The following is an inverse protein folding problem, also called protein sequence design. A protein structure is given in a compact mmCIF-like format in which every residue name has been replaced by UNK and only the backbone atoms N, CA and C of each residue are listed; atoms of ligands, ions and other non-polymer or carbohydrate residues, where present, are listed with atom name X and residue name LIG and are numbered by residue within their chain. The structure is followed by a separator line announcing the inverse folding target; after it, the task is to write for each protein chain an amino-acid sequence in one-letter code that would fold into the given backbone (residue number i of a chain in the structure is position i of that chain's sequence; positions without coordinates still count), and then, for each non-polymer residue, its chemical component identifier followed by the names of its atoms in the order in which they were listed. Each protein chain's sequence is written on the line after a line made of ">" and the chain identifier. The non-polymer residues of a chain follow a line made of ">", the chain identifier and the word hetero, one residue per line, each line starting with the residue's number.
data_IF_270844563956
#
_entry.id   IF_270844563956
#
_cell.length_a   1.000
_cell.length_b   1.000
_cell.length_c   1.000
_cell.angle_alpha   90.00
_cell.angle_beta   90.00
_cell.angle_gamma   90.00
#
_symmetry.space_group_name_H-M   'P 1'
#
loop_
_entity.id
_entity.type
_entity.pdbx_description
1 polymer ?
#
# COMPACT_ATOMS: atom_id res chain seq x y z
N UNK A 1 -27.31 -24.46 -24.89
CA UNK A 1 -26.24 -22.95 -26.01
C UNK A 1 -25.32 -23.10 -24.38
N UNK A 2 -24.47 -23.75 -24.35
CA UNK A 2 -22.98 -23.49 -23.57
C UNK A 2 -22.25 -22.87 -23.69
N UNK A 3 -22.71 -21.25 -23.32
CA UNK A 3 -21.28 -20.16 -23.37
C UNK A 3 -20.14 -20.85 -22.79
N UNK A 4 -19.25 -21.29 -24.05
CA UNK A 4 -17.32 -21.31 -23.79
C UNK A 4 -16.99 -20.11 -23.31
N UNK A 5 -16.47 -19.75 -21.65
CA UNK A 5 -16.28 -19.26 -21.26
C UNK A 5 -14.29 -19.50 -21.53
N UNK A 6 -13.98 -19.15 -22.87
CA UNK A 6 -12.96 -19.19 -23.03
C UNK A 6 -11.64 -18.13 -22.52
N UNK A 7 -11.74 -17.97 -21.11
CA UNK A 7 -10.78 -17.18 -20.55
C UNK A 7 -9.14 -17.58 -21.65
N UNK A 8 -8.55 -16.22 -21.94
CA UNK A 8 -8.03 -15.96 -23.16
C UNK A 8 -6.51 -16.59 -22.08
N UNK A 9 -5.66 -17.57 -22.74
CA UNK A 9 -4.49 -17.59 -22.44
C UNK A 9 -3.85 -16.85 -21.78
N UNK A 10 -3.21 -17.38 -20.56
CA UNK A 10 -1.92 -16.74 -19.80
C UNK A 10 -0.85 -16.71 -20.70
N UNK A 11 -0.66 -15.21 -21.45
CA UNK A 11 0.36 -14.45 -22.47
C UNK A 11 1.32 -14.53 -21.07
N UNK A 12 2.42 -15.32 -21.02
CA UNK A 12 3.38 -15.51 -20.33
C UNK A 12 4.07 -14.44 -21.57
N UNK A 13 4.29 -13.42 -21.60
CA UNK A 13 5.45 -12.52 -22.52
C UNK A 13 6.48 -11.84 -22.03
N UNK A 14 7.52 -12.55 -22.85
CA UNK A 14 8.71 -12.04 -22.43
C UNK A 14 9.33 -11.87 -21.24
N UNK A 15 10.19 -12.34 -20.89
CA UNK A 15 11.94 -12.87 -20.25
C UNK A 15 11.81 -11.64 -19.11
N UNK A 16 10.79 -11.41 -18.49
CA UNK A 16 10.90 -10.43 -17.45
C UNK A 16 11.48 -11.33 -16.08
N UNK A 17 12.91 -10.78 -15.46
CA UNK A 17 13.91 -11.48 -14.57
C UNK A 17 12.77 -11.22 -13.20
N UNK A 18 12.52 -12.05 -12.68
CA UNK A 18 11.69 -11.82 -11.49
C UNK A 18 12.63 -11.28 -10.35
N UNK A 19 12.56 -10.26 -9.59
CA UNK A 19 13.20 -9.33 -8.46
C UNK A 19 13.49 -10.42 -7.50
N UNK A 20 13.90 -11.38 -8.23
CA UNK A 20 14.45 -12.05 -6.72
C UNK A 20 15.85 -12.05 -6.90
N UNK A 21 15.63 -11.62 -5.08
CA UNK A 21 17.20 -11.17 -4.49
C UNK A 21 17.68 -11.31 -3.21
N UNK A 22 18.91 -11.16 -3.09
CA UNK A 22 19.52 -11.14 -1.05
C UNK A 22 18.26 -10.21 -0.56
N UNK A 23 18.12 -10.09 0.49
CA UNK A 23 17.27 -9.10 1.20
C UNK A 23 18.32 -7.61 1.90
N UNK A 24 17.79 -6.79 1.75
CA UNK A 24 18.69 -5.56 2.22
C UNK A 24 18.63 -5.72 3.45
N UNK A 25 20.07 -5.44 4.28
CA UNK A 25 20.10 -5.02 5.42
C UNK A 25 20.57 -3.79 5.93
N UNK A 26 19.80 -3.73 7.32
CA UNK A 26 20.39 -2.18 7.84
C UNK A 26 21.77 -2.19 8.24
N UNK A 27 21.83 -0.44 7.76
CA UNK A 27 23.05 -0.48 8.29
C UNK A 27 22.94 0.44 9.72
N UNK A 28 22.41 0.49 10.29
CA UNK A 28 21.66 1.09 11.88
C UNK A 28 21.83 2.24 11.63
N UNK A 29 22.20 3.60 10.39
CA UNK A 29 21.85 5.15 10.63
C UNK A 29 20.64 5.81 11.08
N UNK A 30 20.17 5.13 11.07
CA UNK A 30 19.11 5.90 11.75
C UNK A 30 18.93 5.62 13.43
N UNK A 31 19.73 4.32 13.82
CA UNK A 31 19.56 3.97 15.03
C UNK A 31 20.05 5.88 16.62
N UNK A 32 20.62 6.48 15.66
CA UNK A 32 20.94 7.55 16.62
C UNK A 32 19.61 8.78 17.04
N UNK A 33 18.50 8.69 15.89
CA UNK A 33 17.35 9.66 16.04
C UNK A 33 16.36 8.63 16.71
N UNK A 34 15.88 9.58 17.66
CA UNK A 34 14.82 9.50 18.86
C UNK A 34 13.63 8.55 18.15
N UNK A 35 13.21 7.47 18.38
CA UNK A 35 12.15 6.82 18.11
C UNK A 35 11.62 5.90 18.75
N UNK A 36 10.41 5.21 18.14
CA UNK A 36 9.54 4.25 19.26
C UNK A 36 8.75 3.62 18.29
N UNK A 37 8.54 2.37 18.72
CA UNK A 37 7.47 1.21 18.07
C UNK A 37 6.13 1.81 18.41
N UNK A 38 5.83 1.66 17.89
CA UNK A 38 4.09 2.67 17.62
C UNK A 38 3.36 1.17 18.55
N UNK A 39 3.47 0.28 17.76
CA UNK A 39 3.08 -1.07 18.30
C UNK A 39 4.07 -2.31 18.25
N UNK A 40 3.66 -3.55 18.76
CA UNK A 40 5.20 -4.50 19.08
C UNK A 40 4.65 -5.06 17.29
N UNK A 41 4.03 -5.57 16.51
CA UNK A 41 3.75 -5.73 15.49
C UNK A 41 3.96 -4.89 14.14
N UNK A 42 3.91 -3.58 13.57
CA UNK A 42 3.72 -2.93 13.25
C UNK A 42 3.98 -1.25 13.57
N UNK A 43 4.06 -0.21 12.59
CA UNK A 43 4.91 1.06 13.11
C UNK A 43 5.87 1.67 13.75
N UNK A 44 6.42 2.72 13.50
CA UNK A 44 7.48 3.17 14.16
C UNK A 44 7.57 4.92 13.88
N UNK A 45 7.27 5.14 14.96
CA UNK A 45 7.16 7.34 15.06
C UNK A 45 8.98 7.56 15.26
N UNK A 46 9.01 8.68 14.28
CA UNK A 46 10.39 9.61 14.90
C UNK A 46 9.74 10.88 15.23
N UNK A 47 9.38 10.73 16.30
CA UNK A 47 8.87 12.20 16.93
C UNK A 47 9.62 13.76 15.99
N UNK A 48 10.81 13.70 16.29
CA UNK A 48 11.83 14.81 16.23
C UNK A 48 12.07 15.07 14.88
N UNK A 49 12.73 13.91 14.24
CA UNK A 49 13.21 13.76 13.04
C UNK A 49 12.47 14.74 11.84
N UNK A 50 13.12 15.28 11.19
CA UNK A 50 13.56 15.71 10.01
C UNK A 50 13.06 15.35 8.51
N UNK A 51 12.38 14.54 7.72
CA UNK A 51 13.08 13.98 6.75
C UNK A 51 13.55 14.76 5.37
N UNK A 52 13.07 16.14 5.65
CA UNK A 52 13.73 16.87 4.20
C UNK A 52 15.65 17.04 4.73
N UNK A 53 15.69 16.89 6.32
CA UNK A 53 17.04 16.96 6.50
C UNK A 53 17.73 16.03 6.27
N UNK A 54 17.10 14.50 6.56
CA UNK A 54 17.85 13.52 5.88
C UNK A 54 17.56 13.35 3.92
N UNK A 55 17.31 14.03 3.33
CA UNK A 55 17.13 14.11 1.99
C UNK A 55 18.00 14.98 1.47
N UNK A 56 18.86 15.95 2.45
CA UNK A 56 19.60 16.76 2.17
C UNK A 56 20.95 16.53 2.82
N UNK A 57 20.97 15.92 3.26
CA UNK A 57 22.33 15.28 4.45
C UNK A 57 23.18 14.68 3.12
N UNK A 58 24.48 14.58 4.19
CA UNK A 58 25.70 14.66 2.82
C UNK A 58 25.69 12.95 2.58
N UNK A 59 25.23 12.17 3.57
CA UNK A 59 24.70 10.80 3.57
C UNK A 59 23.12 10.18 3.36
N UNK A 60 22.47 11.32 3.04
CA UNK A 60 21.31 11.10 2.60
C UNK A 60 20.75 9.81 1.76
N UNK A 61 21.32 8.80 0.96
CA UNK A 61 20.72 8.06 -0.23
C UNK A 61 21.29 6.70 0.92
N UNK A 62 22.46 6.88 2.07
CA UNK A 62 21.98 5.79 3.27
C UNK A 62 21.45 5.83 4.37
N UNK A 63 20.64 7.28 4.73
CA UNK A 63 18.63 7.28 5.78
C UNK A 63 18.00 6.98 4.78
N UNK A 64 17.93 7.20 3.66
CA UNK A 64 17.01 7.41 2.99
C UNK A 64 16.62 5.79 2.71
N UNK A 65 18.03 4.43 2.07
CA UNK A 65 18.07 3.59 1.81
C UNK A 65 17.01 2.92 3.35
N UNK A 66 18.17 3.03 4.56
CA UNK A 66 17.76 2.48 5.88
C UNK A 66 16.62 2.78 6.40
N UNK A 67 15.82 4.05 6.11
CA UNK A 67 14.44 4.15 6.31
C UNK A 67 13.40 3.33 5.35
N UNK A 68 14.12 3.07 4.06
CA UNK A 68 13.00 2.20 2.69
C UNK A 68 13.09 0.94 3.69
N UNK A 69 13.80 -0.02 4.19
CA UNK A 69 14.08 -0.90 5.03
C UNK A 69 13.68 -1.34 6.38
N UNK A 70 13.65 -0.06 6.91
CA UNK A 70 12.99 -0.08 8.23
C UNK A 70 11.76 0.58 8.39
N UNK A 71 10.59 0.64 7.01
CA UNK A 71 9.56 0.59 6.36
C UNK A 71 8.72 -0.98 6.19
N UNK A 72 10.28 -1.08 5.48
CA UNK A 72 9.29 -2.71 5.23
C UNK A 72 9.59 -3.83 5.86
N UNK A 73 10.00 -3.14 7.19
CA UNK A 73 10.14 -3.84 8.34
C UNK A 73 9.27 -3.89 9.14
N UNK A 74 8.48 -2.41 9.39
CA UNK A 74 7.46 -2.07 10.50
C UNK A 74 6.19 -1.79 9.94
N UNK A 75 6.19 -2.12 8.62
CA UNK A 75 5.21 -1.54 7.47
C UNK A 75 4.96 -0.17 7.32
N UNK A 76 4.79 1.03 8.45
CA UNK A 76 4.35 2.01 8.63
C UNK A 76 5.62 2.72 9.08
N UNK A 77 6.09 3.94 8.64
CA UNK A 77 7.11 4.71 9.79
C UNK A 77 5.82 6.16 9.66
N UNK A 78 5.93 7.12 10.98
CA UNK A 78 5.35 8.17 11.22
C UNK A 78 6.52 9.54 11.25
N UNK A 79 6.16 11.03 10.77
CA UNK A 79 6.73 12.17 11.38
C UNK A 79 5.69 13.30 11.28
N UNK A 80 6.24 13.68 12.59
CA UNK A 80 5.61 14.84 12.82
C UNK A 80 5.47 16.39 11.92
N UNK A 81 4.93 17.24 11.89
CA UNK A 81 4.41 18.80 12.17
C UNK A 81 6.00 18.63 10.66
N UNK A 82 6.44 18.04 9.29
CA UNK A 82 7.15 18.17 8.70
C UNK A 82 6.29 19.16 7.70
N UNK A 83 6.96 20.62 8.12
CA UNK A 83 6.36 22.01 7.21
C UNK A 83 6.95 22.31 6.60
N UNK A 84 8.51 22.43 5.98
CA UNK A 84 9.25 21.93 4.64
C UNK A 84 9.50 20.93 4.14
N UNK A 85 8.91 20.17 4.20
CA UNK A 85 8.22 19.10 3.22
C UNK A 85 7.70 19.52 1.79
N UNK A 86 7.71 20.43 1.02
CA UNK A 86 7.28 20.77 -0.54
C UNK A 86 6.59 19.19 -0.86
N UNK A 87 5.29 19.42 -1.74
CA UNK A 87 4.62 18.49 -2.81
C UNK A 87 5.74 17.78 -3.53
N UNK A 88 7.14 18.81 -4.20
CA UNK A 88 7.88 18.41 -4.87
C UNK A 88 9.31 17.75 -4.34
N UNK A 89 9.51 17.93 -2.93
CA UNK A 89 10.16 16.90 -1.99
C UNK A 89 9.60 15.78 -1.78
N UNK A 90 8.27 16.02 -1.15
CA UNK A 90 7.40 14.50 -1.06
C UNK A 90 7.55 13.68 -2.39
N UNK A 91 7.26 14.05 -3.62
CA UNK A 91 7.71 12.97 -4.74
C UNK A 91 8.92 12.77 -4.89
N UNK A 92 9.91 13.60 -5.03
CA UNK A 92 11.28 12.97 -4.62
C UNK A 92 11.77 12.17 -3.47
N UNK A 93 11.13 12.48 -2.53
CA UNK A 93 11.21 11.27 -1.40
C UNK A 93 10.52 9.61 -1.49
N UNK A 94 9.16 9.74 -2.28
CA UNK A 94 8.50 8.77 -3.02
C UNK A 94 9.55 8.10 -4.03
N UNK A 95 10.36 8.63 -4.64
CA UNK A 95 10.76 8.11 -5.85
C UNK A 95 11.71 7.31 -5.54
N UNK A 96 12.77 8.31 -4.72
CA UNK A 96 14.40 7.92 -4.19
C UNK A 96 13.98 6.34 -3.23
N UNK A 97 12.86 6.50 -2.19
CA UNK A 97 13.03 5.24 -1.47
C UNK A 97 12.17 4.00 -2.32
N UNK A 98 11.65 3.78 -3.20
CA UNK A 98 11.61 2.89 -4.71
C UNK A 98 12.87 2.48 -5.27
N UNK A 99 13.54 3.59 -6.06
CA UNK A 99 15.10 3.59 -6.49
C UNK A 99 16.16 2.66 -5.19
N UNK A 100 16.22 3.11 -4.00
CA UNK A 100 17.58 2.89 -3.02
C UNK A 100 17.06 1.25 -2.33
N UNK A 101 15.46 1.18 -2.17
CA UNK A 101 15.01 -0.21 -1.96
C UNK A 101 15.28 -0.69 -3.05
N UNK A 102 15.70 -0.52 -4.50
CA UNK A 102 15.95 -1.37 -5.89
C UNK A 102 14.38 -1.56 -6.64
N UNK A 103 13.62 -0.80 -6.65
CA UNK A 103 12.13 -1.34 -7.41
C UNK A 103 13.11 -1.03 -9.22
N UNK A 104 12.45 -1.66 -9.94
CA UNK A 104 12.89 -1.67 -11.07
C UNK A 104 13.14 -0.68 -11.96
N UNK A 105 13.86 0.05 -13.00
CA UNK A 105 14.47 1.30 -13.56
C UNK A 105 13.53 2.26 -14.20
N UNK A 106 12.50 0.95 -14.55
CA UNK A 106 11.54 1.66 -15.82
C UNK A 106 9.96 1.97 -15.25
N UNK A 107 10.40 2.32 -13.34
CA UNK A 107 9.14 2.09 -12.77
C UNK A 107 9.02 3.67 -12.25
N UNK A 108 8.51 4.79 -11.77
CA UNK A 108 8.49 5.64 -11.61
C UNK A 108 7.40 6.33 -11.04
N UNK A 109 6.92 7.55 -10.54
CA UNK A 109 5.87 7.98 -9.78
C UNK A 109 4.14 7.74 -10.42
N UNK A 110 3.44 7.09 -9.47
CA UNK A 110 1.94 6.53 -9.92
C UNK A 110 1.33 7.89 -10.27
N UNK A 111 0.54 7.60 -11.59
CA UNK A 111 -0.69 8.92 -12.06
C UNK A 111 -1.46 7.95 -12.06
N UNK A 112 -2.58 8.79 -11.15
CA UNK A 112 -4.07 8.00 -10.60
C UNK A 112 -4.70 7.96 -12.07
N UNK A 113 -5.91 6.41 -12.52
CA UNK A 113 -6.82 6.50 -13.22
C UNK A 113 -7.91 7.63 -13.64
N UNK A 114 -8.22 8.22 -12.47
CA UNK A 114 -8.79 9.73 -12.36
C UNK A 114 -8.15 11.27 -12.43
N UNK A 115 -7.05 11.13 -12.99
CA UNK A 115 -6.15 12.35 -13.08
C UNK A 115 -6.71 13.06 -14.19
N UNK A 116 -7.45 12.84 -14.87
CA UNK A 116 -7.94 13.61 -16.06
C UNK A 116 -9.51 14.26 -15.49
N UNK A 117 -10.22 13.48 -14.46
CA UNK A 117 -11.11 14.07 -13.67
C UNK A 117 -10.93 14.88 -12.21
N UNK A 118 -10.16 14.76 -11.60
CA UNK A 118 -9.17 15.49 -10.86
C UNK A 118 -8.69 16.31 -10.91
N UNK A 119 -8.62 17.49 -10.16
CA UNK A 119 -8.64 19.03 -10.30
C UNK A 119 -7.20 18.66 -9.66
N UNK A 120 -6.55 17.38 -9.98
CA UNK A 120 -5.02 17.48 -9.18
C UNK A 120 -4.06 18.54 -10.18
N UNK A 121 -3.27 19.45 -9.96
CA UNK A 121 -2.33 20.28 -10.62
C UNK A 121 -0.84 19.19 -10.72
N UNK A 122 -1.05 18.42 -10.35
CA UNK A 122 0.53 17.16 -10.48
C UNK A 122 0.16 16.08 -10.96
N UNK A 123 0.29 15.31 -11.83
CA UNK A 123 -0.52 14.31 -11.95
C UNK A 123 0.32 13.06 -11.37
N UNK A 124 1.40 13.61 -10.55
CA UNK A 124 1.86 12.66 -9.72
C UNK A 124 1.57 12.86 -8.50
N UNK A 125 0.93 14.06 -7.89
CA UNK A 125 0.41 13.74 -6.58
C UNK A 125 -0.88 14.05 -6.62
N UNK A 126 -1.26 13.13 -5.60
CA UNK A 126 -2.85 12.85 -5.41
C UNK A 126 -3.49 13.77 -4.11
N UNK A 127 -4.34 14.89 -4.51
CA UNK A 127 -5.35 15.07 -3.75
C UNK A 127 -6.43 14.95 -2.79
N UNK A 128 -6.24 14.23 -1.83
CA UNK A 128 -7.39 13.71 -1.44
C UNK A 128 -7.77 14.58 -0.36
N UNK A 129 -9.04 14.95 -0.79
CA UNK A 129 -10.03 15.98 0.19
C UNK A 129 -11.34 16.30 -0.04
N UNK A 130 -12.26 16.39 1.28
CA UNK A 130 -13.42 16.80 1.31
C UNK A 130 -13.73 17.98 1.20
N UNK A 131 -13.19 19.02 1.04
CA UNK A 131 -13.31 20.11 1.01
C UNK A 131 -14.25 20.49 -0.16
N UNK A 132 -13.76 19.64 -1.23
CA UNK A 132 -14.29 20.06 -2.52
C UNK A 132 -16.15 19.64 -2.58
N UNK A 133 -16.40 19.05 -1.55
CA UNK A 133 -18.23 18.74 -1.59
C UNK A 133 -18.93 19.93 -0.77
N UNK A 134 -19.94 20.49 -1.78
CA UNK A 134 -20.94 21.32 -1.43
C UNK A 134 -21.22 21.34 -0.12
N UNK A 135 -21.54 20.10 0.62
CA UNK A 135 -21.77 19.81 2.15
C UNK A 135 -20.63 18.23 2.52
N UNK A 136 -19.99 18.93 2.72
CA UNK A 136 -18.74 17.94 3.68
C UNK A 136 -18.95 16.99 4.50
N UNK A 137 -20.15 17.32 5.13
CA UNK A 137 -20.41 16.25 6.28
C UNK A 137 -21.61 15.34 5.72
N UNK A 138 -22.45 15.56 5.14
CA UNK A 138 -23.74 14.91 4.36
C UNK A 138 -22.87 14.17 3.10
N UNK A 139 -21.95 14.36 2.72
CA UNK A 139 -20.90 13.71 1.27
C UNK A 139 -20.22 12.69 2.08
N UNK A 140 -19.86 12.56 3.50
CA UNK A 140 -18.89 11.71 4.11
C UNK A 140 -20.19 11.14 5.10
N UNK A 141 -21.40 11.51 5.30
CA UNK A 141 -22.27 10.42 6.00
C UNK A 141 -22.52 9.56 4.82
N UNK A 142 -22.76 9.66 3.68
CA UNK A 142 -23.71 9.29 2.52
C UNK A 142 -22.31 8.36 2.27
N UNK A 143 -21.74 8.36 1.79
CA UNK A 143 -20.29 8.19 1.52
C UNK A 143 -19.34 6.72 2.44
N UNK A 144 -20.28 7.16 4.00
CA UNK A 144 -19.29 6.24 4.77
C UNK A 144 -19.56 4.70 4.44
N UNK A 145 -18.34 3.93 4.26
CA UNK A 145 -18.53 2.43 4.22
C UNK A 145 -19.87 1.48 4.77
N UNK A 146 -20.78 1.16 4.36
CA UNK A 146 -21.78 0.59 5.21
C UNK A 146 -20.81 -1.18 5.96
N UNK A 147 -19.77 -1.33 4.76
CA UNK A 147 -19.07 -2.33 5.35
C UNK A 147 -17.84 -1.99 4.96
N UNK A 148 -17.44 -1.49 6.11
CA UNK A 148 -16.01 -1.15 6.28
C UNK A 148 -15.01 -2.40 6.18
N UNK A 149 -15.37 -3.54 6.46
CA UNK A 149 -14.20 -4.57 6.47
C UNK A 149 -13.84 -4.57 4.30
N UNK A 150 -14.69 -4.13 3.86
CA UNK A 150 -14.11 -4.17 2.59
C UNK A 150 -13.92 -2.67 1.90
N UNK A 151 -13.18 -1.58 3.62
CA UNK A 151 -12.38 -1.00 3.15
C UNK A 151 -11.21 -1.11 2.92
N UNK A 152 -10.60 -2.26 3.27
CA UNK A 152 -8.94 -2.17 3.80
C UNK A 152 -8.50 -2.91 2.17
N UNK A 153 -7.37 -2.24 1.68
CA UNK A 153 -6.69 -2.28 0.50
C UNK A 153 -5.36 -2.13 1.04
N UNK A 154 -4.27 -2.59 -0.06
CA UNK A 154 -2.89 -2.26 -0.70
C UNK A 154 -3.56 -1.16 -1.95
N UNK A 155 -2.87 -0.13 -1.74
CA UNK A 155 -2.75 0.85 -3.10
C UNK A 155 -2.23 0.05 -4.61
N UNK A 156 -2.77 0.43 -5.32
CA UNK A 156 -3.00 -0.33 -7.12
C UNK A 156 -2.25 -1.23 -7.06
N UNK A 157 -3.32 -2.21 -6.10
CA UNK A 157 -3.32 -3.99 -6.74
C UNK A 157 -3.84 -4.38 -7.28
N UNK A 158 -4.33 -3.51 -8.36
CA UNK A 158 -4.92 -3.52 -9.32
C UNK A 158 -4.21 -3.12 -10.38
N UNK A 159 -3.19 -2.94 -10.38
CA UNK A 159 -1.68 -2.80 -11.66
C UNK A 159 -1.34 -3.84 -11.53
N UNK A 160 -0.49 -4.31 -12.67
CA UNK A 160 0.75 -5.28 -12.92
C UNK A 160 1.60 -5.05 -12.11
N UNK A 161 2.27 -3.43 -12.03
CA UNK A 161 3.68 -3.09 -11.32
C UNK A 161 2.63 -2.32 -10.23
N UNK A 162 1.90 -2.99 -8.72
CA UNK A 162 1.52 -2.00 -8.06
C UNK A 162 2.46 -1.23 -7.01
N UNK A 163 2.21 -0.38 -6.65
CA UNK A 163 2.89 0.38 -5.59
C UNK A 163 4.10 -0.33 -4.48
N UNK A 164 4.76 0.22 -4.58
CA UNK A 164 5.97 0.13 -3.04
C UNK A 164 5.59 0.86 -2.30
N UNK A 165 6.29 1.87 -2.15
CA UNK A 165 5.89 2.91 -1.16
C UNK A 165 4.82 3.79 -1.47
N UNK A 166 3.69 4.67 -0.50
CA UNK A 166 3.29 5.76 -0.11
C UNK A 166 3.51 6.52 0.78
N UNK A 167 3.42 7.68 0.41
CA UNK A 167 3.63 8.77 1.05
C UNK A 167 2.43 9.82 1.22
N UNK A 168 1.85 9.79 2.25
CA UNK A 168 0.74 10.56 2.56
C UNK A 168 0.80 12.05 3.90
N UNK A 169 0.91 13.17 3.13
CA UNK A 169 1.56 13.92 4.08
C UNK A 169 -0.48 15.13 4.37
N UNK A 170 -0.70 15.09 5.83
CA UNK A 170 -1.93 16.15 5.68
C UNK A 170 -1.56 17.40 6.10
N UNK A 171 -2.60 18.22 5.24
CA UNK A 171 -2.34 19.91 5.08
C UNK A 171 -3.32 20.44 5.46
N UNK A 172 -4.57 19.33 5.82
CA UNK A 172 -5.94 20.22 6.42
C UNK A 172 -6.33 18.85 7.46
N UNK A 173 -6.62 19.21 8.58
CA UNK A 173 -7.29 18.17 9.48
C UNK A 173 -8.74 18.62 10.56
N UNK A 174 -9.50 17.98 10.51
CA UNK A 174 -10.73 18.14 11.17
C UNK A 174 -9.96 17.95 12.63
N UNK A 175 -11.05 18.99 13.61
CA UNK A 175 -11.08 18.43 15.20
C UNK A 175 -11.00 17.76 15.68
N UNK A 176 -11.39 16.09 15.16
CA UNK A 176 -10.92 14.72 15.82
C UNK A 176 -11.46 13.93 14.61
N UNK A 177 -11.27 12.74 14.53
CA UNK A 177 -11.32 12.17 13.71
C UNK A 177 -10.36 11.95 12.48
N UNK A 178 -11.07 11.43 11.35
CA UNK A 178 -10.28 11.25 9.85
C UNK A 178 -8.78 10.21 10.06
N UNK A 179 -8.53 9.51 10.53
CA UNK A 179 -7.50 8.90 11.13
C UNK A 179 -7.28 7.66 10.02
N UNK A 180 -6.03 7.23 9.80
CA UNK A 180 -5.88 5.80 9.35
C UNK A 180 -5.65 4.87 9.76
N UNK A 181 -5.97 3.98 9.73
CA UNK A 181 -5.82 2.53 10.05
C UNK A 181 -4.62 1.32 9.28
N UNK A 182 -3.73 0.59 9.55
CA UNK A 182 -2.89 -0.25 8.78
C UNK A 182 -3.29 -1.53 9.89
N UNK A 183 -3.21 -2.38 8.88
CA UNK A 183 -3.13 -3.99 9.03
C UNK A 183 -1.55 -4.66 8.45
N UNK A 184 -0.89 -5.47 9.37
CA UNK A 184 0.27 -5.73 8.98
C UNK A 184 0.37 -7.31 8.47
N UNK A 185 0.02 -7.32 7.16
CA UNK A 185 0.03 -8.61 6.07
C UNK A 185 1.40 -9.70 6.48
N UNK A 186 2.04 -9.04 6.76
CA UNK A 186 3.42 -9.98 7.53
C UNK A 186 2.84 -10.90 8.16
N UNK A 187 2.28 -10.28 9.12
CA UNK A 187 1.83 -10.82 11.18
C UNK A 187 0.44 -11.62 10.69
N UNK A 188 -0.35 -10.84 9.94
CA UNK A 188 -1.46 -11.89 9.79
C UNK A 188 -1.07 -13.27 8.82
N UNK A 189 -0.03 -13.12 8.54
CA UNK A 189 0.67 -14.59 7.52
C UNK A 189 0.87 -15.64 8.60
N UNK A 190 1.81 -14.82 9.51
CA UNK A 190 2.32 -15.62 10.46
C UNK A 190 1.71 -16.36 11.50
N UNK A 191 0.26 -15.35 11.47
CA UNK A 191 -0.37 -16.32 11.81
C UNK A 191 -1.35 -17.40 11.52
N UNK A 192 -1.18 -17.54 10.17
CA UNK A 192 -1.74 -18.75 9.62
C UNK A 192 -1.06 -19.92 9.84
N UNK A 193 -1.67 -20.95 10.10
CA UNK A 193 -0.59 -22.50 10.53
C UNK A 193 0.32 -23.02 8.92
N UNK A 194 1.62 -23.29 9.28
CA UNK A 194 1.87 -24.40 8.38
C UNK A 194 1.59 -24.97 7.18
N UNK A 195 0.22 -25.48 7.72
CA UNK A 195 -0.67 -26.28 6.36
C UNK A 195 -1.51 -25.59 5.59
N UNK A 196 -2.03 -24.55 6.35
CA UNK A 196 -2.88 -23.24 5.53
C UNK A 196 -1.83 -22.42 4.34
N UNK A 197 -0.55 -22.12 5.59
CA UNK A 197 0.21 -21.63 4.15
C UNK A 197 0.64 -22.29 2.90
N UNK A 198 0.88 -23.63 3.17
CA UNK A 198 1.26 -24.08 2.37
C UNK A 198 0.29 -24.51 0.92
N UNK A 199 -0.87 -24.45 1.36
CA UNK A 199 -2.11 -24.25 0.70
C UNK A 199 -2.14 -23.31 0.05
N UNK A 200 -1.61 -22.08 0.75
CA UNK A 200 -2.35 -20.70 -0.02
C UNK A 200 -0.91 -20.25 -1.17
N UNK A 201 0.28 -20.85 -0.89
CA UNK A 201 2.09 -20.27 -1.49
C UNK A 201 1.59 -20.83 -2.96
N UNK A 202 0.78 -21.61 -3.28
CA UNK A 202 0.45 -22.29 -4.68
C UNK A 202 -1.08 -21.18 -5.26
N UNK A 203 -1.66 -20.42 -4.64
CA UNK A 203 -2.86 -19.71 -5.49
C UNK A 203 -2.56 -18.19 -5.55
N UNK A 204 -2.97 -18.10 -7.13
CA UNK A 204 -3.01 -16.87 -7.49
C UNK A 204 -4.25 -15.70 -7.39
N UNK A 205 -4.96 -14.68 -7.17
CA UNK A 205 -5.76 -13.87 -7.13
C UNK A 205 -5.98 -12.74 -8.57
N UNK A 206 -6.97 -12.43 -8.76
CA UNK A 206 -7.06 -11.54 -9.85
C UNK A 206 -7.82 -10.22 -9.02
N UNK A 207 -6.68 -9.34 -8.84
CA UNK A 207 -6.90 -7.92 -8.43
C UNK A 207 -8.09 -7.13 -9.74
N UNK A 208 -9.14 -5.94 -9.12
CA UNK A 208 -9.37 -5.39 -10.09
C UNK A 208 -10.26 -3.73 -9.33
N UNK A 209 -10.13 -3.52 -9.93
CA UNK A 209 -11.00 -1.78 -9.66
C UNK A 209 -11.85 -1.86 -10.31
N UNK A 210 -13.08 -2.64 -10.15
CA UNK A 210 -14.43 -2.33 -10.86
C UNK A 210 -14.94 -1.29 -10.77
N UNK A 211 -14.84 -0.69 -9.58
CA UNK A 211 -15.52 0.93 -9.43
C UNK A 211 -15.27 1.74 -10.15
N UNK A 212 -14.01 1.87 -10.49
CA UNK A 212 -13.94 3.38 -11.37
C UNK A 212 -13.74 3.39 -12.71
N UNK A 213 -14.23 2.17 -13.69
CA UNK A 213 -14.88 2.10 -14.84
C UNK A 213 -16.14 2.44 -14.83
N UNK A 214 -16.98 1.59 -14.10
CA UNK A 214 -18.69 1.81 -13.67
C UNK A 214 -18.95 3.33 -13.24
N UNK A 215 -18.06 3.98 -12.62
CA UNK A 215 -18.22 5.95 -12.25
C UNK A 215 -17.75 6.28 -13.30
N UNK A 216 -17.01 6.26 -14.32
CA UNK A 216 -16.51 6.97 -15.67
C UNK A 216 -17.58 6.61 -16.53
N UNK A 217 -18.30 5.69 -16.91
CA UNK A 217 -19.20 5.54 -17.27
C UNK A 217 -20.52 6.06 -17.16
N UNK A 218 -20.92 6.28 -15.75
CA UNK A 218 -22.26 7.15 -15.29
C UNK A 218 -21.95 8.98 -15.03
N UNK A 219 -20.88 8.98 -14.92
CA UNK A 219 -20.59 10.42 -14.86
C UNK A 219 -20.20 10.86 -16.51
N UNK A 220 -19.61 9.95 -17.20
CA UNK A 220 -19.40 10.54 -18.56
C UNK A 220 -18.55 10.77 -18.64
N UNK A 221 -16.74 10.67 -17.93
CA UNK A 221 -15.47 10.99 -18.26
C UNK A 221 -14.44 9.74 -18.56
N UNK A 222 -13.49 9.76 -19.20
CA UNK A 222 -12.69 9.13 -19.57
C UNK A 222 -11.56 8.78 -18.28
N UNK A 223 -11.43 7.28 -18.14
CA UNK A 223 -10.15 6.81 -17.39
C UNK A 223 -8.44 7.32 -17.76
N UNK A 224 -7.73 7.59 -17.77
CA UNK A 224 -6.54 7.95 -18.01
C UNK A 224 -5.89 6.51 -18.44
N UNK A 225 -5.74 6.07 -19.76
CA UNK A 225 -5.44 5.03 -20.27
C UNK A 225 -3.64 5.03 -20.51
N UNK A 226 -2.69 5.99 -20.50
CA UNK A 226 -1.55 5.45 -20.53
C UNK A 226 -0.39 5.90 -19.29
N UNK A 227 0.92 5.14 -19.42
CA UNK A 227 1.06 4.38 -18.74
C UNK A 227 1.62 5.46 -17.18
N UNK A 228 0.84 4.48 -16.08
CA UNK A 228 0.52 4.88 -14.80
C UNK A 228 1.67 4.73 -13.72
N UNK A 229 3.29 5.33 -14.43
CA UNK A 229 4.16 5.23 -13.40
C UNK A 229 4.97 4.02 -14.09
N UNK A 230 4.54 3.27 -14.87
CA UNK A 230 5.05 1.63 -15.14
C UNK A 230 4.59 1.68 -16.54
N UNK A 231 5.55 1.18 -17.43
CA UNK A 231 5.23 0.98 -18.87
C UNK A 231 3.86 -0.38 -18.89
N UNK A 232 3.90 -1.23 -18.30
CA UNK A 232 3.01 -2.62 -17.83
C UNK A 232 2.29 -1.86 -16.93
N UNK A 233 1.89 -0.73 -16.66
CA UNK A 233 0.50 -0.18 -16.40
C UNK A 233 0.02 0.86 -17.43
N UNK A 234 -0.90 0.02 -17.94
CA UNK A 234 -1.34 1.05 -18.83
C UNK A 234 -2.99 0.36 -19.08
N UNK A 235 -4.11 0.96 -19.95
CA UNK A 235 -5.45 0.82 -20.41
C UNK A 235 -6.20 1.08 -19.27
N UNK A 236 -7.29 0.44 -19.57
CA UNK A 236 -8.60 1.13 -18.28
C UNK A 236 -9.17 -0.09 -17.97
N UNK A 237 -8.70 -1.35 -18.08
CA UNK A 237 -9.57 -2.40 -17.78
C UNK A 237 -8.72 -2.80 -15.77
N UNK A 238 -8.01 -2.04 -15.60
CA UNK A 238 -7.37 -1.85 -14.31
C UNK A 238 -7.34 -3.39 -13.76
N UNK A 239 -6.92 -4.54 -13.99
CA UNK A 239 -7.16 -5.90 -13.51
C UNK A 239 -5.44 -6.09 -14.06
N UNK A 240 -5.18 -6.93 -12.93
CA UNK A 240 -3.80 -7.80 -12.88
C UNK A 240 -4.04 -8.97 -12.05
N UNK A 241 -3.31 -10.06 -12.03
CA UNK A 241 -3.41 -11.29 -11.55
C UNK A 241 -2.33 -11.35 -10.81
N UNK A 242 -2.08 -11.94 -9.51
CA UNK A 242 -1.07 -12.03 -8.24
C UNK A 242 -0.97 -12.74 -7.51
N UNK A 243 0.20 -13.39 -6.98
CA UNK A 243 0.19 -14.52 -6.28
C UNK A 243 -0.60 -14.03 -4.76
N UNK A 244 -1.29 -15.12 -4.09
CA UNK A 244 -2.30 -14.84 -2.84
C UNK A 244 -0.85 -14.24 -1.76
N UNK A 245 -0.04 -15.03 -1.72
CA UNK A 245 1.18 -15.00 -1.41
C UNK A 245 1.93 -14.76 -1.74
N UNK A 246 2.91 -13.27 -1.57
CA UNK A 246 3.85 -12.42 -1.93
C UNK A 246 5.13 -12.33 -1.01
N UNK A 247 6.32 -12.42 -1.93
CA UNK A 247 7.72 -11.78 -1.05
C UNK A 247 7.88 -10.94 -1.33
N UNK A 248 8.40 -9.86 -0.36
CA UNK A 248 8.59 -8.74 -0.31
C UNK A 248 10.18 -8.85 -0.74
N UNK A 249 10.61 -7.97 -2.20
CA UNK A 249 12.06 -7.38 -2.35
C UNK A 249 13.29 -6.85 -1.69
N UNK A 250 12.74 -6.15 -0.23
CA UNK A 250 13.32 -5.59 0.67
C UNK A 250 14.02 -6.03 1.90
N UNK A 251 12.70 -7.10 2.33
CA UNK A 251 12.95 -7.67 3.39
C UNK A 251 13.21 -9.50 2.88
N UNK A 252 12.56 -10.30 2.02
CA UNK A 252 12.63 -11.39 1.84
C UNK A 252 11.45 -11.92 2.38
N UNK A 253 10.65 -11.13 3.26
CA UNK A 253 9.87 -11.76 3.75
C UNK A 253 8.44 -12.21 3.13
N UNK A 254 7.76 -13.10 3.12
CA UNK A 254 6.10 -13.36 2.89
C UNK A 254 4.98 -12.88 3.55
N UNK A 255 4.55 -12.37 2.92
CA UNK A 255 3.02 -11.43 2.86
C UNK A 255 1.91 -11.96 2.18
N UNK A 256 0.88 -12.54 3.00
CA UNK A 256 -0.52 -12.49 2.37
C UNK A 256 -0.81 -11.38 1.64
N UNK A 257 -1.24 -11.43 0.83
CA UNK A 257 -1.49 -9.53 -0.53
C UNK A 257 -3.03 -10.05 -1.04
N UNK A 258 -3.68 -11.07 -1.14
CA UNK A 258 -4.47 -10.92 -1.67
C UNK A 258 -5.71 -10.43 -0.78
N UNK A 259 -5.88 -9.72 -0.37
CA UNK A 259 -7.16 -9.18 0.89
C UNK A 259 -7.18 -7.92 0.63
N UNK A 260 -8.81 -7.29 0.86
CA UNK A 260 -8.91 -6.28 0.55
C UNK A 260 -9.90 -5.88 -0.42
N UNK A 261 -10.19 -4.89 -1.17
CA UNK A 261 -11.59 -4.73 -1.76
C UNK A 261 -11.60 -4.73 -3.34
N UNK A 262 -9.68 -4.57 -3.87
CA UNK A 262 -9.51 -4.78 -5.20
C UNK A 262 -8.95 -6.38 -5.44
N UNK A 263 -9.63 -7.43 -4.60
CA UNK A 263 -9.74 -8.62 -4.83
C UNK A 263 -11.07 -9.26 -5.33
N UNK A 264 -10.60 -9.35 -6.72
CA UNK A 264 -12.11 -9.94 -7.40
C UNK A 264 -12.21 -11.62 -6.83
N UNK A 265 -11.26 -12.40 -7.45
CA UNK A 265 -11.76 -13.44 -7.07
C UNK A 265 -9.87 -14.04 -6.74
N UNK A 266 -9.76 -15.81 -6.09
CA UNK A 266 -8.93 -16.44 -5.81
C UNK A 266 -9.14 -17.56 -7.28
N UNK A 267 -7.97 -17.81 -8.05
CA UNK A 267 -8.10 -18.27 -9.48
C UNK A 267 -8.19 -19.66 -9.38
N UNK A 268 -7.71 -20.29 -8.65
CA UNK A 268 -7.75 -21.87 -8.69
C UNK A 268 -8.50 -22.58 -7.55
N UNK A 269 -9.18 -21.37 -6.83
CA UNK A 269 -10.71 -22.33 -6.37
C UNK A 269 -12.16 -21.62 -7.17
N UNK A 270 -12.77 -22.68 -6.82
CA UNK A 270 -14.41 -22.73 -6.90
C UNK A 270 -14.89 -21.15 -6.31
N UNK A 271 -15.61 -20.52 -7.31
CA UNK A 271 -16.47 -18.90 -6.86
C UNK A 271 -16.80 -19.03 -4.88
N UNK A 272 -17.35 -20.51 -4.79
CA UNK A 272 -17.81 -20.22 -3.23
C UNK A 272 -16.29 -20.82 -2.13
N UNK A 273 -15.33 -21.18 -2.64
CA UNK A 273 -14.39 -21.63 -2.36
C UNK A 273 -13.64 -20.08 -1.95
N UNK A 274 -13.19 -19.07 -3.00
CA UNK A 274 -12.88 -18.17 -3.07
C UNK A 274 -13.40 -16.82 -2.50
N UNK A 275 -14.33 -16.66 -2.48
CA UNK A 275 -15.29 -16.30 -1.44
C UNK A 275 -15.17 -16.43 -0.06
N UNK A 276 -15.66 -17.55 0.30
CA UNK A 276 -15.52 -18.00 1.62
C UNK A 276 -13.42 -17.56 2.50
N UNK A 277 -12.57 -17.99 1.19
CA UNK A 277 -11.03 -17.61 1.60
C UNK A 277 -10.70 -16.18 1.80
N UNK A 278 -11.79 -15.31 1.01
CA UNK A 278 -11.31 -13.71 0.73
C UNK A 278 -12.18 -13.47 2.21
N UNK A 279 -13.43 -14.08 2.30
CA UNK A 279 -13.99 -13.07 3.85
C UNK A 279 -13.16 -13.68 5.01
N UNK A 280 -12.76 -15.21 4.91
CA UNK A 280 -11.59 -15.36 5.96
C UNK A 280 -10.61 -14.55 6.32
N UNK A 281 -9.99 -13.76 5.33
CA UNK A 281 -8.84 -12.93 5.14
C UNK A 281 -9.10 -11.72 6.04
N UNK A 282 -10.41 -11.29 5.02
CA UNK A 282 -10.98 -9.99 5.93
C UNK A 282 -11.23 -10.10 7.29
N UNK A 283 -11.97 -11.39 7.99
CA UNK A 283 -11.97 -11.34 9.04
C UNK A 283 -10.76 -11.79 9.97
N UNK A 284 -9.72 -11.92 9.34
CA UNK A 284 -8.64 -12.22 10.34
C UNK A 284 -8.06 -10.92 10.62
N UNK A 285 -8.13 -9.51 9.26
CA UNK A 285 -7.63 -8.37 9.20
C UNK A 285 -8.42 -7.95 10.75
N UNK A 286 -10.14 -7.60 10.83
CA UNK A 286 -10.94 -6.78 11.56
C UNK A 286 -11.10 -7.42 12.91
N UNK A 287 -10.27 -8.61 13.33
CA UNK A 287 -10.94 -9.43 15.02
C UNK A 287 -9.36 -9.41 15.05
N UNK A 288 -8.06 -9.68 14.47
CA UNK A 288 -7.00 -9.48 15.02
C UNK A 288 -5.98 -8.44 15.52
N UNK A 289 -6.97 -7.77 16.61
CA UNK A 289 -6.36 -5.88 17.14
C UNK A 289 -4.53 -6.17 17.32
N UNK A 290 -4.00 -7.20 17.28
CA UNK A 290 -3.09 -6.78 17.78
C UNK A 290 -2.08 -7.15 16.12
N UNK A 291 -2.61 -7.20 15.42
CA UNK A 291 -2.03 -6.91 14.02
C UNK A 291 -2.44 -5.72 13.28
N UNK A 292 -3.08 -4.87 14.02
CA UNK A 292 -3.80 -3.11 13.46
C UNK A 292 -2.99 -2.30 14.06
N UNK A 293 -2.74 -0.99 13.66
CA UNK A 293 -2.65 0.35 14.28
C UNK A 293 -3.43 1.28 13.53
N UNK A 294 -4.21 2.05 14.32
CA UNK A 294 -4.68 3.43 14.21
C UNK A 294 -4.13 4.29 14.55
N UNK A 295 -3.61 5.28 13.44
CA UNK A 295 -2.84 6.45 13.62
C UNK A 295 -3.95 7.35 13.94
N UNK A 296 -3.48 8.60 14.59
CA UNK A 296 -4.21 9.69 15.25
C UNK A 296 -3.59 10.97 14.66
N UNK A 297 -4.13 11.69 13.82
CA UNK A 297 -3.33 12.66 12.87
C UNK A 297 -3.60 13.88 14.09
N UNK A 298 -2.38 14.46 14.03
CA UNK A 298 -1.96 15.51 15.57
C UNK A 298 -1.82 16.84 14.83
N UNK A 299 -1.01 16.93 13.73
CA UNK A 299 -0.30 18.22 13.38
C UNK A 299 -0.86 18.26 11.91
N UNK A 300 -0.79 19.61 11.46
CA UNK A 300 -0.68 20.19 9.87
C UNK A 300 0.73 19.43 9.59
N UNK A 301 1.03 18.78 8.50
CA UNK A 301 2.03 17.98 8.01
C UNK A 301 2.39 17.50 8.80
N UNK A 302 1.88 16.59 9.54
CA UNK A 302 2.43 14.96 10.09
C UNK A 302 2.02 14.00 8.41
N UNK A 303 3.32 13.28 8.78
CA UNK A 303 3.31 12.46 7.53
C UNK A 303 3.60 10.79 8.35
N UNK A 304 2.71 10.04 6.76
CA UNK A 304 2.40 8.80 7.23
C UNK A 304 3.72 8.36 5.94
N UNK A 305 4.46 7.17 5.95
CA UNK A 305 5.19 6.78 4.67
C UNK A 305 5.39 5.14 4.97
N UNK A 306 3.99 4.40 4.16
CA UNK A 306 3.84 2.76 4.25
C UNK A 306 4.77 2.09 2.86
N UNK A 307 4.81 0.64 3.32
CA UNK A 307 5.29 -0.26 2.50
C UNK A 307 3.86 -1.37 2.19
N UNK A 308 3.29 -0.88 0.61
CA UNK A 308 2.09 -1.68 0.60
C UNK A 308 2.77 -2.96 0.20
N UNK A 309 3.83 -3.33 0.07
CA UNK A 309 4.06 -5.25 0.07
C UNK A 309 3.60 -5.71 1.49
N UNK A 310 3.88 -4.50 2.38
CA UNK A 310 3.40 -5.80 3.61
C UNK A 310 2.12 -5.01 4.48
N UNK A 311 1.35 -3.77 4.12
CA UNK A 311 0.45 -3.59 4.68
C UNK A 311 -0.83 -3.70 3.84
N UNK A 312 -2.08 -3.82 4.45
CA UNK A 312 -3.40 -2.81 3.94
C UNK A 312 -3.82 -1.77 4.91
N UNK A 313 -4.59 -1.21 4.58
CA UNK A 313 -5.22 0.42 4.56
C UNK A 313 -6.46 1.00 4.89
N UNK A 314 -6.94 1.39 5.62
CA UNK A 314 -7.98 1.85 5.33
C UNK A 314 -8.15 3.19 5.86
N UNK A 315 -8.76 4.53 5.19
CA UNK A 315 -9.30 5.74 6.00
C UNK A 315 -10.86 5.70 6.62
N UNK A 316 -10.90 6.53 8.04
CA UNK A 316 -11.70 6.21 8.66
C UNK A 316 -12.68 7.38 8.54
N UNK A 317 -13.76 7.36 8.33
CA UNK A 317 -14.64 8.46 7.93
C UNK A 317 -15.81 8.87 9.26
N UNK A 318 -15.23 8.84 10.20
CA UNK A 318 -15.99 9.26 11.44
C UNK A 318 -15.54 10.81 12.10
N UNK A 319 -15.55 11.81 10.92
CA UNK A 319 -15.59 12.81 11.05
C UNK A 319 -16.70 13.96 10.76
N UNK A 320 -17.20 13.54 10.59
CA UNK A 320 -18.66 14.24 9.38
C UNK A 320 -18.93 14.99 11.08
N UNK A 321 -18.70 16.41 9.95
CA UNK A 321 -19.35 18.03 10.85
C UNK A 321 -18.13 18.43 11.50
N UNK A 322 -16.71 17.61 11.75
CA UNK A 322 -15.59 17.99 12.33
C UNK A 322 -14.45 18.66 11.51
N UNK A 323 -15.28 19.58 10.56
CA UNK A 323 -14.09 20.09 9.56
C UNK A 323 -13.66 19.33 8.41
N UNK A 324 -12.83 19.93 7.45
CA UNK A 324 -12.40 19.15 6.61
C UNK A 324 -11.08 18.35 6.75
N UNK A 325 -10.77 17.57 5.86
CA UNK A 325 -9.77 16.89 5.51
C UNK A 325 -8.88 16.85 4.38
N UNK A 326 -7.47 17.57 4.27
CA UNK A 326 -7.27 17.43 3.18
C UNK A 326 -5.34 16.61 3.23
N UNK A 327 -4.79 15.57 2.15
CA UNK A 327 -4.08 14.85 2.38
C UNK A 327 -3.51 15.00 0.55
N UNK A 328 -2.21 15.13 0.85
CA UNK A 328 -1.29 14.91 -0.40
C UNK A 328 -0.49 13.58 -0.39
N UNK A 329 -0.60 12.49 -1.37
CA UNK A 329 -0.21 11.15 -1.64
C UNK A 329 0.27 11.20 -2.59
N UNK A 330 2.19 11.23 -2.39
CA UNK A 330 2.67 10.61 -3.67
C UNK A 330 2.81 9.52 -3.47
N UNK A 331 2.69 8.20 -4.86
CA UNK A 331 3.25 6.80 -4.84
C UNK A 331 4.44 6.56 -6.09
N UNK A 332 5.11 5.75 -5.11
CA UNK A 332 6.18 5.10 -5.85
C UNK A 332 5.64 3.69 -6.78
N UNK A 333 5.85 3.17 -7.74
CA UNK A 333 5.71 1.94 -8.43
C UNK A 333 7.12 0.73 -8.20
N UNK A 334 6.30 -0.18 -8.10
CA UNK A 334 7.37 -1.36 -7.41
C UNK A 334 7.53 -2.02 -8.33
N UNK A 335 7.71 -3.20 -8.23
CA UNK A 335 7.85 -4.42 -9.13
C UNK A 335 7.18 -5.64 -9.44
N UNK A 336 6.48 -6.15 -10.63
CA UNK A 336 5.31 -7.57 -10.17
C UNK A 336 5.68 -7.87 -8.78
N UNK A 337 4.85 -8.35 -8.39
CA UNK A 337 4.78 -8.91 -7.29
C UNK A 337 4.45 -10.83 -7.83
N UNK A 338 5.20 -11.23 -7.00
CA UNK A 338 6.08 -12.67 -6.53
C UNK A 338 5.71 -13.24 -5.91
N UNK A 339 5.85 -14.99 -5.96
CA UNK A 339 6.44 -15.96 -4.62
C UNK A 339 7.62 -16.23 -4.96
N UNK A 340 8.36 -16.10 -4.18
CA UNK A 340 9.71 -17.35 -4.02
C UNK A 340 9.36 -18.38 -2.82
N UNK A 341 9.86 -19.41 -2.78
CA UNK A 341 9.57 -20.98 -2.08
C UNK A 341 10.51 -20.57 -0.97
N UNK A 342 11.73 -20.03 -0.84
CA UNK A 342 13.10 -19.95 -0.16
C UNK A 342 12.91 -18.34 0.81
N UNK A 343 11.83 -17.62 0.57
CA UNK A 343 11.61 -16.42 1.29
C UNK A 343 10.90 -16.95 2.57
N UNK A 344 11.17 -16.55 3.77
CA UNK A 344 11.14 -16.59 5.31
C UNK A 344 9.43 -16.12 5.64
N UNK A 345 9.14 -16.54 6.44
CA UNK A 345 7.95 -15.91 7.21
C UNK A 345 8.75 -15.07 8.05
N UNK A 346 7.67 -13.80 8.69
CA UNK A 346 8.94 -12.65 9.43
C UNK A 346 8.87 -13.09 10.48
N UNK A 347 8.39 -14.12 11.21
CA UNK A 347 8.70 -14.45 12.50
C UNK A 347 10.00 -15.63 12.51
N UNK A 348 10.32 -15.96 11.32
CA UNK A 348 11.75 -16.89 11.15
C UNK A 348 12.59 -16.12 10.87
N UNK A 349 12.58 -15.20 10.00
CA UNK A 349 13.56 -13.77 9.53
C UNK A 349 13.84 -13.71 10.60
N UNK A 350 13.26 -13.16 11.63
CA UNK A 350 13.78 -12.18 13.11
C UNK A 350 14.37 -12.92 13.83
N UNK A 351 13.90 -14.03 14.18
CA UNK A 351 14.52 -15.27 14.90
C UNK A 351 15.89 -15.64 14.41
N UNK A 352 16.02 -15.69 13.09
CA UNK A 352 17.40 -15.90 12.51
C UNK A 352 18.21 -14.38 12.87
N UNK A 353 17.81 -13.28 13.46
CA UNK A 353 18.47 -12.12 13.69
C UNK A 353 18.38 -12.34 15.04
N UNK A 354 18.11 -13.01 15.96
CA UNK A 354 18.15 -13.09 17.64
C UNK A 354 17.02 -12.32 18.12
N UNK A 355 15.76 -12.13 17.40
CA UNK A 355 15.08 -10.75 17.95
C UNK A 355 13.65 -12.31 18.52
N UNK A 356 13.66 -12.13 19.78
CA UNK A 356 12.69 -12.56 20.21
C UNK A 356 11.09 -12.21 20.37
N UNK A 357 10.18 -13.09 20.06
CA UNK A 357 9.06 -13.03 20.04
C UNK A 357 8.13 -12.91 21.84
#
# INVERSE_FOLDING_TARGET
>A
MTVSHDAPPIQTEHGQKTLIREPLKLKGVLDKYKSFNVTPAIGKEFPDANVVEWMKAPNSDELLRDLAITISRRGVVFFRAQTDLTDELQKQLAHRLGVLSGKPDDCRLHIHPLTKHNLDKDPELNVITTDKAANPAEDLWKNRPADIRNAWHTDTGYERNPADYSILKLVKLPETGGDTIWGSSCEIYDKISPAYRSFLEGLTATFAQTRLPISAAEKGFELYAEPRGSPNNVGTSLRAVHPVVRTNPVTGWKSLFAVGNHVERINELTPDESRRLHDWFLQMIVEEHDTQLRHRWENQYDIAIWDNRTVYHSAIFDFAGLGCRTGHRAVSIGEIPYFDPNSKTRREALADEGVMF
#
